data_IF_043002905397
#
_entry.id   IF_043002905397
#
_cell.length_a   1.000
_cell.length_b   1.000
_cell.length_c   1.000
_cell.angle_alpha   90.00
_cell.angle_beta   90.00
_cell.angle_gamma   90.00
#
_symmetry.space_group_name_H-M   'P 1'
#
loop_
_entity.id
_entity.type
_entity.pdbx_description
1 polymer ?
#
# COMPACT_ATOMS: atom_id res chain seq x y z
N UNK A 1 35.22 10.43 -48.40
CA UNK A 1 35.78 10.75 -47.24
C UNK A 1 35.03 11.88 -46.07
N UNK A 2 33.88 11.42 -45.55
CA UNK A 2 33.18 12.86 -44.61
C UNK A 2 33.33 12.37 -43.17
N UNK A 3 34.27 13.14 -42.58
CA UNK A 3 34.10 12.24 -40.89
C UNK A 3 33.27 13.33 -40.48
N UNK A 4 31.66 12.73 -39.69
CA UNK A 4 30.65 13.36 -38.83
C UNK A 4 31.05 13.36 -37.72
N UNK A 5 31.32 14.25 -37.17
CA UNK A 5 31.09 14.65 -35.48
C UNK A 5 30.15 13.76 -34.75
N UNK A 6 30.60 12.94 -33.92
CA UNK A 6 29.76 12.48 -33.22
C UNK A 6 29.70 12.90 -31.61
N UNK A 7 28.63 13.92 -31.59
CA UNK A 7 28.70 14.26 -30.16
C UNK A 7 28.51 13.49 -29.48
N UNK A 8 28.72 13.13 -28.34
CA UNK A 8 28.73 11.96 -27.19
C UNK A 8 27.42 12.58 -26.10
N UNK A 9 26.36 12.04 -26.61
CA UNK A 9 25.59 12.15 -25.06
C UNK A 9 26.20 11.03 -23.96
N UNK A 10 26.53 11.96 -23.32
CA UNK A 10 26.71 10.98 -21.79
C UNK A 10 25.65 11.09 -21.26
N UNK A 11 25.10 9.87 -21.41
CA UNK A 11 23.49 9.43 -21.00
C UNK A 11 23.73 9.49 -19.13
N UNK A 12 23.31 10.37 -18.75
CA UNK A 12 23.19 10.82 -17.16
C UNK A 12 21.52 9.94 -17.46
N UNK A 13 21.38 8.96 -17.24
CA UNK A 13 20.12 8.23 -16.85
C UNK A 13 19.94 8.86 -15.26
N UNK A 14 19.72 9.94 -15.20
CA UNK A 14 18.57 10.38 -13.77
C UNK A 14 17.28 11.25 -14.54
N UNK A 15 16.24 10.48 -13.75
CA UNK A 15 15.41 11.71 -13.52
C UNK A 15 14.20 11.90 -14.31
N UNK A 16 13.30 11.04 -14.82
CA UNK A 16 12.15 10.84 -15.55
C UNK A 16 11.27 10.59 -14.62
N UNK A 17 10.66 11.61 -13.80
CA UNK A 17 9.23 11.73 -12.90
C UNK A 17 8.34 12.39 -13.90
N UNK A 18 6.97 11.79 -14.44
CA UNK A 18 6.77 12.14 -15.30
C UNK A 18 5.54 13.00 -14.33
N UNK A 19 5.60 14.56 -14.25
CA UNK A 19 4.35 14.98 -14.15
C UNK A 19 3.34 15.71 -14.93
N UNK A 20 2.42 15.00 -15.14
CA UNK A 20 1.43 15.01 -15.98
C UNK A 20 0.52 16.29 -15.99
N UNK A 21 1.13 17.32 -17.21
CA UNK A 21 0.74 18.29 -17.18
C UNK A 21 -1.06 18.70 -17.40
N UNK A 22 -1.60 19.26 -16.00
CA UNK A 22 -2.60 19.89 -16.69
C UNK A 22 -3.26 20.98 -16.54
N UNK A 23 -2.78 21.41 -17.86
CA UNK A 23 -3.07 23.48 -18.13
C UNK A 23 -5.08 23.96 -17.74
N UNK A 24 -4.36 24.80 -16.56
CA UNK A 24 -5.41 25.85 -16.27
C UNK A 24 -4.91 26.96 -16.22
N UNK A 25 -4.97 28.12 -17.20
CA UNK A 25 -5.51 29.25 -16.51
C UNK A 25 -4.38 30.13 -16.17
N UNK A 26 -3.90 31.13 -16.67
CA UNK A 26 -2.92 32.44 -16.27
C UNK A 26 -3.80 33.04 -15.33
N UNK A 27 -2.98 33.40 -13.82
CA UNK A 27 -3.84 34.89 -13.18
C UNK A 27 -2.12 35.48 -12.35
N UNK A 28 -2.40 36.70 -12.25
CA UNK A 28 -1.45 37.48 -11.55
C UNK A 28 -0.25 36.85 -10.47
N UNK A 29 0.73 37.44 -10.95
CA UNK A 29 2.37 37.44 -10.11
C UNK A 29 1.72 38.41 -8.86
N UNK A 30 1.98 37.81 -7.60
CA UNK A 30 2.10 38.68 -6.30
C UNK A 30 2.79 38.14 -5.45
N UNK A 31 3.79 39.37 -5.29
CA UNK A 31 5.21 39.08 -4.35
C UNK A 31 4.85 38.23 -2.96
N UNK A 32 6.08 37.41 -2.45
CA UNK A 32 6.06 36.91 -1.72
C UNK A 32 5.85 38.01 -0.54
N UNK A 33 4.96 37.96 0.89
CA UNK A 33 5.00 38.25 1.69
C UNK A 33 6.15 37.17 2.55
N UNK A 34 6.25 38.29 3.39
CA UNK A 34 7.78 37.67 4.34
C UNK A 34 6.82 36.81 5.18
N UNK A 35 7.10 35.69 5.31
CA UNK A 35 6.98 34.50 6.99
C UNK A 35 7.11 35.01 8.30
N UNK A 36 6.07 35.33 9.11
CA UNK A 36 6.04 35.50 10.37
C UNK A 36 6.44 34.51 11.02
N UNK A 37 7.66 35.03 12.14
CA UNK A 37 8.49 33.63 13.31
C UNK A 37 7.44 33.23 14.06
N UNK A 38 7.59 31.85 14.23
CA UNK A 38 6.98 30.97 15.08
C UNK A 38 7.24 31.42 16.61
N UNK A 39 5.46 32.11 16.89
CA UNK A 39 5.09 32.36 18.22
C UNK A 39 5.36 31.26 18.70
N UNK A 40 6.31 31.21 20.60
CA UNK A 40 6.62 29.91 21.27
C UNK A 40 5.37 29.46 21.72
N UNK A 41 4.82 28.25 21.51
CA UNK A 41 4.06 26.93 22.10
C UNK A 41 3.51 27.62 23.67
N UNK A 42 2.54 27.93 24.24
CA UNK A 42 2.17 27.91 25.44
C UNK A 42 2.33 26.55 26.27
N UNK A 43 2.85 26.04 27.45
CA UNK A 43 2.94 25.30 28.04
C UNK A 43 1.39 24.95 28.59
N UNK A 44 1.27 23.15 28.73
CA UNK A 44 0.25 22.18 29.06
C UNK A 44 -0.22 22.87 30.60
N UNK A 45 -1.58 23.00 30.38
CA UNK A 45 -1.77 23.22 31.34
C UNK A 45 -2.37 22.14 32.92
N UNK A 46 -2.05 22.24 33.94
CA UNK A 46 -2.10 20.58 34.26
C UNK A 46 -3.34 19.84 34.46
N UNK A 47 -3.54 18.95 34.53
CA UNK A 47 -5.09 18.28 34.59
C UNK A 47 -5.60 18.48 35.74
N UNK A 48 -7.17 18.50 36.10
CA UNK A 48 -7.68 18.65 37.27
C UNK A 48 -7.70 17.78 37.95
N UNK A 49 -7.13 17.31 38.78
CA UNK A 49 -7.23 16.01 39.92
C UNK A 49 -8.76 15.47 40.39
N UNK A 50 -8.89 14.28 40.50
CA UNK A 50 -10.17 13.70 40.63
C UNK A 50 -10.26 13.74 42.08
N UNK A 51 -11.91 14.33 41.97
CA UNK A 51 -12.52 14.78 43.69
C UNK A 51 -12.74 13.05 44.05
N UNK A 52 -12.73 12.64 45.06
CA UNK A 52 -13.10 11.83 46.21
C UNK A 52 -14.56 11.48 46.35
N UNK A 53 -14.90 10.44 45.98
CA UNK A 53 -16.21 10.19 46.52
C UNK A 53 -16.38 10.37 48.13
N UNK A 54 -17.81 11.36 47.75
CA UNK A 54 -18.41 11.65 49.28
C UNK A 54 -19.71 10.86 49.18
N UNK A 55 -20.19 9.94 49.62
CA UNK A 55 -21.31 9.38 49.51
C UNK A 55 -21.92 9.87 50.93
N UNK A 56 -23.65 10.32 50.65
CA UNK A 56 -24.55 10.83 51.73
C UNK A 56 -26.35 10.80 50.84
N UNK A 57 -26.70 9.49 51.83
CA UNK A 57 -28.18 9.40 51.82
C UNK A 57 -28.79 11.04 51.50
N UNK A 58 -29.98 11.10 50.97
CA UNK A 58 -31.73 10.90 51.57
C UNK A 58 -32.78 11.22 49.99
N UNK A 59 -33.41 10.19 50.59
CA UNK A 59 -34.84 9.59 49.53
C UNK A 59 -35.61 11.08 49.28
N UNK A 60 -36.28 10.61 48.46
CA UNK A 60 -37.60 11.33 48.12
C UNK A 60 -38.16 11.43 46.38
N UNK A 61 -38.74 10.23 45.60
CA UNK A 61 -39.47 11.04 44.63
C UNK A 61 -39.93 9.46 43.72
N UNK A 62 -41.01 8.79 44.38
CA UNK A 62 -41.54 7.87 43.16
C UNK A 62 -41.35 9.02 41.53
N UNK A 63 -40.62 8.42 41.06
CA UNK A 63 -40.56 8.10 39.96
C UNK A 63 -39.84 7.15 38.91
N UNK A 64 -40.36 5.87 38.76
CA UNK A 64 -39.65 4.78 37.81
C UNK A 64 -40.45 5.33 36.16
N UNK A 65 -40.00 6.14 35.26
CA UNK A 65 -40.40 5.83 33.98
C UNK A 65 -39.35 5.04 33.47
N UNK A 66 -39.75 3.63 33.74
CA UNK A 66 -39.74 2.25 32.84
C UNK A 66 -37.77 2.65 32.34
N UNK A 67 -37.21 1.25 33.34
CA UNK A 67 -36.38 0.73 32.57
C UNK A 67 -36.92 -0.57 31.53
N UNK A 68 -37.28 0.43 30.05
CA UNK A 68 -37.24 -0.24 29.24
C UNK A 68 -36.31 0.03 28.05
N UNK A 69 -35.02 0.23 28.79
CA UNK A 69 -34.07 0.80 27.84
C UNK A 69 -33.02 -0.47 27.72
N UNK A 70 -32.83 -1.79 28.72
CA UNK A 70 -32.43 -2.68 28.62
C UNK A 70 -31.93 -3.54 27.06
N UNK A 71 -33.30 -3.46 26.79
CA UNK A 71 -33.13 -3.79 25.46
C UNK A 71 -33.14 -3.57 24.44
N UNK A 72 -33.82 -2.17 24.26
CA UNK A 72 -33.39 -0.52 23.36
C UNK A 72 -31.70 -0.09 22.92
N UNK A 73 -31.01 -0.69 24.45
CA UNK A 73 -29.51 -0.10 24.52
C UNK A 73 -28.77 -1.38 24.33
N UNK A 74 -29.17 -2.45 23.81
CA UNK A 74 -28.49 -3.59 23.50
C UNK A 74 -28.91 -3.67 22.40
N UNK A 75 -29.74 -3.30 21.20
CA UNK A 75 -30.30 -3.14 19.79
C UNK A 75 -29.37 -2.53 19.23
N UNK A 76 -29.28 -1.18 19.91
CA UNK A 76 -28.38 0.16 19.75
C UNK A 76 -27.08 -0.58 19.65
N UNK A 77 -26.30 -0.96 20.46
CA UNK A 77 -24.80 -1.65 20.54
C UNK A 77 -24.64 -2.36 19.59
N UNK A 78 -25.68 -3.20 19.11
CA UNK A 78 -25.69 -4.07 18.50
C UNK A 78 -25.94 -3.54 16.69
N UNK A 79 -26.16 -2.76 16.64
CA UNK A 79 -26.62 -1.53 15.47
C UNK A 79 -25.09 -1.06 15.25
N UNK A 80 -24.39 -0.61 15.99
CA UNK A 80 -23.65 0.27 16.23
C UNK A 80 -22.26 -0.44 15.76
N UNK A 81 -22.04 -1.66 16.33
CA UNK A 81 -21.28 -2.39 16.18
C UNK A 81 -21.06 -3.40 14.97
N UNK A 82 -22.64 -3.20 14.37
CA UNK A 82 -22.55 -3.81 13.21
C UNK A 82 -22.04 -2.57 11.80
N UNK A 83 -22.66 -1.63 11.72
CA UNK A 83 -21.92 -0.14 11.32
C UNK A 83 -20.56 -0.36 11.34
N UNK A 84 -20.08 -0.28 12.62
CA UNK A 84 -18.44 0.17 12.39
C UNK A 84 -17.37 -1.66 12.32
N UNK A 85 -18.26 -2.91 11.88
CA UNK A 85 -17.43 -3.42 11.42
C UNK A 85 -17.86 -3.53 9.54
N UNK A 86 -18.94 -3.16 8.87
CA UNK A 86 -19.25 -2.69 7.78
C UNK A 86 -18.47 -1.39 7.20
N UNK A 87 -17.66 -0.41 8.03
CA UNK A 87 -16.99 0.17 7.12
C UNK A 87 -15.62 -0.31 7.58
N UNK A 88 -15.15 -1.32 8.36
CA UNK A 88 -13.63 -1.68 7.89
C UNK A 88 -13.89 -2.38 6.96
N UNK A 89 -15.10 -3.02 6.41
CA UNK A 89 -15.17 -3.84 5.77
C UNK A 89 -15.21 -3.07 4.26
N UNK A 90 -15.71 -1.90 3.67
CA UNK A 90 -15.39 -1.30 3.17
C UNK A 90 -14.17 -0.80 2.55
N UNK A 91 -12.85 -0.78 3.66
CA UNK A 91 -11.52 -0.12 3.21
C UNK A 91 -11.15 -1.47 2.46
N UNK A 92 -11.51 -3.12 2.31
CA UNK A 92 -11.08 -4.10 1.59
C UNK A 92 -9.85 -4.14 0.20
N UNK A 93 -10.62 -3.24 -0.27
CA UNK A 93 -9.91 -3.48 -2.01
C UNK A 93 -8.24 -2.71 -2.03
N UNK A 94 -8.76 -0.99 -0.98
CA UNK A 94 -7.45 -0.27 -0.72
C UNK A 94 -6.40 -1.33 0.84
N UNK A 95 -6.51 -1.84 1.54
CA UNK A 95 -5.76 -2.46 2.63
C UNK A 95 -5.25 -3.46 2.06
N UNK A 96 -6.14 -4.47 0.98
CA UNK A 96 -5.85 -5.63 0.08
C UNK A 96 -4.63 -5.32 -0.41
N UNK A 97 -5.26 -4.40 -1.64
CA UNK A 97 -4.39 -3.62 -2.44
C UNK A 97 -2.52 -3.30 -1.94
N UNK A 98 -2.68 -3.17 -1.01
CA UNK A 98 -0.83 -2.50 -0.74
C UNK A 98 -0.22 -3.79 -0.44
N UNK A 99 -0.74 -4.89 -0.58
CA UNK A 99 0.01 -6.04 -0.27
C UNK A 99 -0.02 -6.68 -1.63
N UNK A 100 -0.22 -6.32 -2.61
CA UNK A 100 -0.18 -6.95 -4.30
C UNK A 100 1.70 -7.86 -4.08
N UNK A 101 2.32 -7.06 -3.98
CA UNK A 101 3.69 -8.00 -4.00
C UNK A 101 4.00 -8.78 -2.58
N UNK A 102 3.00 -9.06 -1.75
CA UNK A 102 3.10 -9.49 -0.88
C UNK A 102 2.46 -10.88 -0.66
N UNK A 103 2.46 -12.15 -1.40
CA UNK A 103 1.33 -12.53 -1.43
C UNK A 103 0.67 -13.68 -0.53
N UNK A 104 1.43 -13.64 0.30
CA UNK A 104 1.54 -14.40 2.16
C UNK A 104 0.61 -13.47 2.70
N UNK A 105 1.05 -11.91 3.19
CA UNK A 105 0.45 -11.25 4.41
C UNK A 105 -0.74 -11.11 2.87
N UNK A 106 -0.85 -10.51 2.00
CA UNK A 106 -2.50 -10.41 1.41
C UNK A 106 -3.40 -11.50 1.39
N UNK A 107 -2.74 -12.86 1.56
CA UNK A 107 -3.66 -13.86 1.64
C UNK A 107 -4.10 -14.02 3.07
N UNK A 108 -3.55 -13.69 3.97
CA UNK A 108 -4.18 -13.84 5.98
C UNK A 108 -4.58 -12.99 5.97
N UNK A 109 -4.53 -11.20 5.26
CA UNK A 109 -5.80 -10.57 5.67
C UNK A 109 -6.82 -10.67 4.62
N UNK A 110 -7.00 -11.10 3.12
CA UNK A 110 -8.16 -11.20 2.58
C UNK A 110 -9.13 -12.69 3.62
N UNK A 111 -8.61 -13.48 4.04
CA UNK A 111 -9.25 -14.50 5.01
C UNK A 111 -9.49 -13.86 6.27
N UNK A 112 -8.57 -12.71 6.58
CA UNK A 112 -9.64 -12.07 7.66
C UNK A 112 -10.61 -11.13 7.54
N UNK A 113 -10.90 -10.52 6.10
CA UNK A 113 -12.05 -10.03 5.65
C UNK A 113 -13.17 -11.09 5.35
N UNK A 114 -12.81 -12.15 4.85
CA UNK A 114 -13.75 -13.29 4.40
C UNK A 114 -14.64 -13.71 5.88
N UNK A 115 -13.91 -13.84 6.49
CA UNK A 115 -14.34 -14.19 7.96
C UNK A 115 -15.02 -12.80 8.53
N UNK A 116 -14.55 -11.77 8.83
CA UNK A 116 -15.21 -10.55 8.95
C UNK A 116 -16.33 -10.46 8.02
N UNK A 117 -17.17 -10.47 6.56
CA UNK A 117 -17.59 -10.85 6.67
C UNK A 117 -18.74 -11.64 6.27
N UNK A 118 -18.56 -12.78 6.98
CA UNK A 118 -19.38 -13.99 7.07
C UNK A 118 -20.05 -13.80 8.12
N UNK A 119 -19.73 -13.23 9.58
CA UNK A 119 -20.27 -11.99 10.50
C UNK A 119 -21.11 -11.14 10.51
N UNK A 120 -20.88 -10.28 9.59
CA UNK A 120 -21.36 -8.93 9.14
C UNK A 120 -23.04 -9.52 8.53
N UNK A 121 -22.97 -10.35 7.42
CA UNK A 121 -23.80 -11.28 6.57
C UNK A 121 -24.86 -11.92 7.20
N UNK A 122 -24.30 -12.80 8.67
CA UNK A 122 -25.15 -13.36 9.80
C UNK A 122 -26.27 -12.54 9.92
N UNK A 123 -27.67 -13.25 9.61
CA UNK A 123 -28.62 -12.55 10.20
C UNK A 123 -29.14 -12.15 11.59
N UNK A 124 -28.43 -13.56 12.80
CA UNK A 124 -28.81 -13.50 14.08
C UNK A 124 -27.40 -13.20 14.64
N UNK A 125 -26.72 -12.51 14.54
CA UNK A 125 -24.90 -12.63 14.91
C UNK A 125 -25.43 -11.31 15.95
N UNK A 126 -24.90 -12.19 16.88
CA UNK A 126 -24.89 -11.67 18.59
C UNK A 126 -23.70 -10.25 18.69
N UNK A 127 -23.61 -9.28 19.46
CA UNK A 127 -22.94 -8.42 20.23
C UNK A 127 -21.64 -8.59 20.02
N UNK A 128 -21.35 -9.82 20.97
CA UNK A 128 -20.31 -10.24 20.99
C UNK A 128 -19.70 -11.01 19.91
N UNK A 129 -20.36 -12.04 19.18
CA UNK A 129 -19.60 -12.39 17.50
C UNK A 129 -19.28 -11.29 16.60
N UNK A 130 -20.07 -9.77 16.85
CA UNK A 130 -19.73 -8.58 15.87
C UNK A 130 -18.48 -7.75 16.29
N UNK A 131 -18.33 -7.72 17.70
CA UNK A 131 -17.37 -7.17 18.36
C UNK A 131 -15.72 -8.30 17.99
N UNK A 132 -15.91 -9.71 18.25
CA UNK A 132 -15.26 -10.64 17.80
C UNK A 132 -14.57 -10.00 16.32
N UNK A 133 -15.17 -10.28 15.80
CA UNK A 133 -14.80 -10.31 14.10
C UNK A 133 -14.17 -8.65 14.06
N UNK A 134 -15.14 -7.66 14.37
CA UNK A 134 -13.95 -6.47 14.40
C UNK A 134 -13.00 -6.32 15.05
N UNK A 135 -12.48 -6.69 16.35
CA UNK A 135 -11.23 -6.87 16.89
C UNK A 135 -10.55 -7.62 15.79
N UNK A 136 -10.72 -8.55 15.21
CA UNK A 136 -9.91 -9.98 14.66
C UNK A 136 -9.19 -8.83 13.06
N UNK A 137 -10.57 -8.65 12.61
CA UNK A 137 -10.41 -7.55 11.40
C UNK A 137 -9.61 -6.57 11.55
N UNK A 138 -9.27 -5.81 12.82
CA UNK A 138 -8.69 -4.83 12.82
C UNK A 138 -7.50 -5.18 13.78
N UNK A 139 -7.10 -6.17 13.94
CA UNK A 139 -6.00 -6.77 14.65
C UNK A 139 -4.96 -7.53 13.20
N UNK A 140 -5.78 -8.54 12.29
CA UNK A 140 -4.97 -8.75 11.05
C UNK A 140 -4.93 -7.56 9.84
N UNK A 141 -5.25 -6.50 10.13
CA UNK A 141 -5.00 -5.17 9.39
C UNK A 141 -3.76 -4.24 10.53
N UNK A 142 -3.44 -4.44 11.38
CA UNK A 142 -2.35 -3.74 11.86
C UNK A 142 -0.89 -5.27 11.94
N UNK A 143 -1.51 -6.07 11.61
CA UNK A 143 -0.34 -7.47 11.52
C UNK A 143 0.10 -7.45 9.98
N UNK A 144 -0.84 -6.72 9.36
CA UNK A 144 -0.22 -6.85 7.89
C UNK A 144 0.48 -5.94 7.95
N UNK A 145 0.19 -4.50 8.17
CA UNK A 145 0.93 -3.60 7.93
C UNK A 145 2.70 -3.49 8.75
N UNK A 146 2.45 -4.20 10.07
CA UNK A 146 3.87 -4.51 10.84
C UNK A 146 4.81 -6.31 10.28
N UNK A 147 4.05 -6.76 9.50
CA UNK A 147 4.68 -7.45 9.02
C UNK A 147 5.73 -7.14 7.49
N UNK A 148 4.75 -6.24 6.62
CA UNK A 148 5.78 -5.39 5.83
C UNK A 148 6.50 -4.82 5.82
N UNK A 149 6.27 -3.97 7.09
CA UNK A 149 7.58 -3.29 7.93
C UNK A 149 8.60 -4.48 8.21
N UNK A 150 8.62 -5.30 8.97
CA UNK A 150 9.39 -5.94 9.55
C UNK A 150 9.68 -7.12 8.24
N UNK A 151 9.34 -6.81 7.19
CA UNK A 151 9.64 -7.85 5.96
C UNK A 151 11.19 -6.84 5.06
N UNK A 152 10.13 -5.36 4.96
CA UNK A 152 11.46 -4.22 4.49
C UNK A 152 12.64 -4.39 5.41
N UNK A 153 12.47 -4.10 6.49
CA UNK A 153 13.95 -4.18 7.58
C UNK A 153 14.91 -5.18 7.53
N UNK A 154 14.11 -6.45 7.31
CA UNK A 154 15.30 -7.97 6.74
C UNK A 154 15.69 -7.72 5.44
N UNK A 155 14.58 -7.24 4.31
CA UNK A 155 15.11 -7.52 3.01
C UNK A 155 15.34 -6.35 2.41
N UNK A 156 16.23 -5.29 2.43
CA UNK A 156 16.26 -4.09 2.08
C UNK A 156 17.18 -3.94 0.52
N UNK A 157 17.98 -4.59 0.43
CA UNK A 157 18.55 -4.83 -0.88
C UNK A 157 17.75 -6.06 -1.75
N UNK A 158 16.52 -6.59 -1.50
CA UNK A 158 15.73 -7.32 -2.45
C UNK A 158 15.16 -6.42 -2.77
N UNK A 159 14.06 -5.64 -2.04
CA UNK A 159 13.06 -5.00 -2.28
C UNK A 159 13.61 -3.74 -2.97
N UNK A 160 14.95 -3.16 -3.03
CA UNK A 160 15.70 -1.91 -4.30
C UNK A 160 15.88 -2.75 -5.32
N UNK A 161 16.02 -3.80 -5.38
CA UNK A 161 16.71 -4.59 -6.69
C UNK A 161 15.04 -5.39 -7.06
N UNK A 162 13.51 -5.93 -6.44
CA UNK A 162 12.82 -5.96 -7.03
C UNK A 162 11.90 -4.73 -7.73
N UNK A 163 11.94 -3.09 -6.85
CA UNK A 163 11.49 -1.96 -7.35
C UNK A 163 12.00 -1.51 -9.08
N UNK A 164 13.52 -1.73 -9.01
CA UNK A 164 14.39 -1.83 -9.99
C UNK A 164 14.35 -2.90 -11.22
N UNK A 165 13.74 -3.60 -11.08
CA UNK A 165 13.34 -4.76 -11.86
C UNK A 165 11.34 -4.60 -12.33
N UNK A 166 10.90 -4.00 -11.34
CA UNK A 166 9.50 -3.86 -11.76
C UNK A 166 9.86 -2.41 -12.75
N UNK A 167 10.63 -1.58 -12.51
CA UNK A 167 10.82 -0.60 -13.40
C UNK A 167 11.25 -0.26 -14.64
N UNK A 168 12.49 -1.58 -14.67
CA UNK A 168 12.50 -1.98 -15.90
C UNK A 168 11.73 -2.73 -16.84
N UNK A 169 10.83 -3.55 -16.64
CA UNK A 169 9.98 -4.45 -17.04
C UNK A 169 9.09 -3.01 -17.79
N UNK A 170 8.66 -2.00 -17.31
CA UNK A 170 7.69 -1.00 -17.93
C UNK A 170 8.58 -0.57 -19.26
N UNK A 171 9.55 -0.91 -20.01
CA UNK A 171 10.58 -0.58 -20.98
C UNK A 171 10.15 -1.80 -22.19
N UNK A 172 9.56 -3.01 -21.73
CA UNK A 172 9.42 -4.03 -22.67
C UNK A 172 9.03 -3.79 -23.95
N UNK A 173 7.60 -3.15 -23.77
CA UNK A 173 6.91 -2.74 -25.62
C UNK A 173 7.77 -1.75 -25.92
N UNK A 174 8.36 -0.50 -25.76
CA UNK A 174 9.54 0.13 -26.00
C UNK A 174 10.71 -0.03 -26.38
N UNK A 175 11.30 -1.30 -25.76
CA UNK A 175 12.56 -1.78 -26.52
C UNK A 175 12.28 -3.02 -27.37
N UNK A 176 11.12 -3.96 -27.50
CA UNK A 176 10.73 -4.72 -28.46
C UNK A 176 9.88 -4.00 -29.75
N UNK A 177 9.09 -2.84 -29.56
CA UNK A 177 9.45 -1.89 -31.11
C UNK A 177 10.39 -1.49 -31.67
N UNK A 178 11.73 -1.24 -31.33
CA UNK A 178 12.70 -1.07 -31.69
C UNK A 178 13.50 -2.54 -32.82
N UNK A 179 12.74 -3.90 -32.78
CA UNK A 179 13.33 -4.90 -33.31
C UNK A 179 12.42 -5.01 -34.14
N UNK A 180 11.29 -4.36 -34.56
CA UNK A 180 10.50 -4.96 -35.40
C UNK A 180 10.95 -5.76 -36.65
N UNK A 181 12.14 -4.77 -37.55
CA UNK A 181 12.52 -5.81 -38.28
C UNK A 181 12.81 -7.12 -38.57
N UNK A 182 12.70 -7.95 -39.49
CA UNK A 182 12.54 -9.30 -39.32
C UNK A 182 14.43 -9.49 -39.31
N UNK A 183 15.21 -9.14 -39.67
CA UNK A 183 16.77 -9.25 -39.57
C UNK A 183 17.04 -9.34 -37.49
N UNK A 184 16.19 -9.07 -37.02
CA UNK A 184 16.61 -8.49 -35.90
C UNK A 184 15.49 -9.96 -35.09
N UNK A 185 14.53 -10.52 -35.44
CA UNK A 185 13.79 -11.70 -35.13
C UNK A 185 14.59 -12.07 -34.03
N UNK A 186 15.87 -13.10 -34.04
CA UNK A 186 16.84 -13.54 -33.17
C UNK A 186 16.84 -13.05 -32.15
N UNK A 187 17.27 -11.22 -31.67
CA UNK A 187 17.59 -10.57 -30.98
C UNK A 187 16.22 -10.39 -30.02
N UNK A 188 15.12 -9.78 -30.88
CA UNK A 188 13.97 -9.61 -30.51
C UNK A 188 13.25 -11.03 -29.36
N UNK A 189 13.45 -11.90 -30.19
CA UNK A 189 13.21 -13.48 -29.41
C UNK A 189 14.31 -13.22 -27.83
N UNK A 190 15.45 -13.02 -27.78
CA UNK A 190 16.63 -13.20 -26.74
C UNK A 190 15.79 -12.07 -25.94
N UNK A 191 15.75 -10.62 -26.30
CA UNK A 191 15.39 -9.94 -25.19
C UNK A 191 13.86 -10.19 -24.93
N UNK A 192 12.99 -10.44 -25.38
CA UNK A 192 11.41 -11.09 -25.04
C UNK A 192 11.80 -11.87 -23.80
N UNK A 193 12.33 -13.18 -24.40
CA UNK A 193 12.98 -14.03 -23.24
C UNK A 193 13.38 -13.57 -21.79
N UNK A 194 14.51 -12.61 -21.54
CA UNK A 194 14.48 -11.95 -21.03
C UNK A 194 13.99 -11.31 -20.02
N UNK A 195 12.79 -10.27 -20.79
CA UNK A 195 11.67 -9.79 -19.69
C UNK A 195 10.68 -10.54 -19.38
N UNK A 196 10.35 -11.93 -19.93
CA UNK A 196 9.89 -12.64 -19.58
C UNK A 196 9.93 -13.40 -18.51
N UNK A 197 11.64 -13.64 -17.92
CA UNK A 197 11.90 -14.30 -16.92
C UNK A 197 11.88 -13.47 -16.08
N UNK A 198 12.32 -12.11 -16.08
CA UNK A 198 11.78 -10.62 -14.96
C UNK A 198 10.28 -10.69 -14.38
N UNK A 199 9.54 -10.59 -15.75
CA UNK A 199 8.51 -10.83 -15.04
C UNK A 199 7.61 -12.62 -14.30
N UNK A 200 8.18 -13.65 -14.38
CA UNK A 200 8.11 -14.60 -13.88
C UNK A 200 8.80 -14.51 -12.29
N UNK A 201 9.57 -13.70 -12.07
CA UNK A 201 9.82 -13.17 -10.76
C UNK A 201 8.92 -12.30 -10.46
N UNK A 202 8.29 -11.05 -10.56
CA UNK A 202 7.58 -10.27 -10.14
C UNK A 202 6.41 -11.40 -9.82
N UNK A 203 5.62 -11.79 -10.56
CA UNK A 203 4.74 -12.65 -10.65
C UNK A 203 4.69 -13.83 -9.24
N UNK A 204 6.34 -14.15 -9.36
CA UNK A 204 6.23 -14.89 -7.82
C UNK A 204 5.84 -14.06 -6.43
N UNK A 205 5.86 -12.68 -6.75
CA UNK A 205 5.73 -11.82 -5.38
C UNK A 205 7.16 -11.53 -4.19
N UNK A 206 7.34 -10.53 -3.53
CA UNK A 206 8.06 -10.72 -2.60
C UNK A 206 8.33 -11.51 -1.38
N UNK A 207 6.85 -11.68 -1.11
CA UNK A 207 6.27 -13.19 -0.13
C UNK A 207 5.40 -14.00 -0.48
N UNK A 208 5.65 -14.81 -0.96
CA UNK A 208 5.17 -16.00 -1.56
C UNK A 208 4.41 -16.76 -0.56
N UNK A 209 2.98 -17.51 -1.06
CA UNK A 209 2.05 -17.94 -0.39
C UNK A 209 2.91 -19.93 -0.17
N UNK A 210 3.58 -19.69 -1.21
CA UNK A 210 4.75 -21.64 -1.15
C UNK A 210 6.03 -21.07 -1.73
N UNK A 211 6.69 -21.79 -0.57
CA UNK A 211 8.07 -21.77 -1.63
C UNK A 211 8.85 -20.85 -1.19
N UNK A 212 10.22 -20.44 -1.32
CA UNK A 212 10.90 -19.18 -0.78
C UNK A 212 10.60 -18.45 -1.95
N UNK A 213 10.73 -17.11 -1.27
CA UNK A 213 10.76 -15.43 -2.09
C UNK A 213 11.81 -15.45 -3.13
N UNK A 214 12.07 -14.86 -3.97
CA UNK A 214 13.50 -14.58 -5.21
C UNK A 214 14.16 -13.74 -4.30
N UNK A 215 15.43 -14.09 -4.34
CA UNK A 215 16.70 -14.00 -3.99
C UNK A 215 17.11 -12.07 -4.60
N UNK A 216 17.98 -11.63 -3.75
CA UNK A 216 18.13 -10.44 -4.30
C UNK A 216 19.42 -10.42 -5.56
N UNK A 217 19.82 -11.32 -5.27
CA UNK A 217 21.24 -11.78 -6.55
C UNK A 217 20.34 -11.90 -7.64
N UNK A 218 19.43 -13.23 -7.71
CA UNK A 218 18.97 -13.41 -8.81
C UNK A 218 17.81 -12.31 -9.56
N UNK A 219 17.42 -11.32 -9.05
CA UNK A 219 16.66 -10.51 -9.25
C UNK A 219 17.62 -9.35 -9.99
N UNK A 220 18.77 -9.10 -9.19
CA UNK A 220 19.69 -8.24 -10.45
C UNK A 220 20.23 -8.43 -11.23
N UNK A 221 20.83 -9.76 -11.34
CA UNK A 221 21.54 -10.15 -12.31
C UNK A 221 20.32 -10.33 -13.53
N UNK A 222 19.26 -11.20 -13.48
CA UNK A 222 17.93 -11.07 -14.46
C UNK A 222 17.66 -9.48 -14.51
N UNK A 223 18.09 -7.89 -13.78
CA UNK A 223 17.83 -6.63 -14.14
C UNK A 223 18.69 -6.19 -14.91
N UNK A 224 19.97 -6.48 -14.61
CA UNK A 224 21.49 -6.33 -15.50
C UNK A 224 21.51 -6.94 -16.89
N UNK A 225 20.61 -8.44 -16.66
CA UNK A 225 20.52 -9.05 -18.14
C UNK A 225 19.79 -8.05 -19.18
N UNK A 226 18.30 -7.73 -18.51
CA UNK A 226 17.84 -6.68 -19.66
C UNK A 226 18.24 -5.60 -19.90
N UNK A 227 18.89 -5.11 -18.91
CA UNK A 227 19.31 -3.32 -19.09
C UNK A 227 20.42 -3.42 -19.64
N UNK A 228 21.23 -4.49 -19.75
CA UNK A 228 22.74 -5.04 -20.92
C UNK A 228 22.00 -5.34 -22.73
N UNK A 229 21.15 -5.53 -22.04
CA UNK A 229 20.63 -6.46 -23.76
C UNK A 229 20.04 -5.25 -24.35
N UNK A 230 19.23 -4.57 -23.90
CA UNK A 230 18.07 -3.10 -24.63
C UNK A 230 19.22 -2.14 -24.81
N UNK A 231 20.67 -1.82 -23.88
CA UNK A 231 21.32 -0.51 -24.15
C UNK A 231 21.96 -0.90 -25.34
N UNK A 232 22.06 -2.40 -26.05
CA UNK A 232 22.49 -2.53 -27.40
C UNK A 232 21.81 -2.55 -28.69
N UNK A 233 20.57 -2.12 -28.47
CA UNK A 233 19.83 -2.12 -29.21
C UNK A 233 20.05 -1.01 -30.22
N UNK A 234 20.72 0.35 -29.82
CA UNK A 234 20.91 1.67 -30.81
C UNK A 234 22.06 1.45 -31.90
N UNK A 235 22.73 0.04 -30.91
CA UNK A 235 24.10 -0.30 -31.28
C UNK A 235 24.24 -1.31 -32.59
N UNK A 236 22.77 -1.76 -32.75
CA UNK A 236 22.22 -2.88 -34.11
C UNK A 236 21.73 -2.55 -35.11
#
# INVERSE_FOLDING_TARGET
MKRKNILKFVSLLGIGSFVMLAAASCTSATTPTPNPEPKPNPEPKPDPMPNPPSGGNMNGGDTNPGNGGGMDNAVQQLAAAKTALTTLLNGQTEKVGLYNDYAKIKDDLVKAYIAAKEISDKSHATLQEVNNAKTRLETAIKDAANSKTSFGEKNPELIKAYDALKQTITSEEMSLNQLMDANFETIKNHISNLYKQGKDIITATLDPTTGDGPQAMVVNQTNEAIVNATSKIEDW
#
